data_IF_381552434307
#
_entry.id   IF_381552434307
#
_cell.length_a   1.000
_cell.length_b   1.000
_cell.length_c   1.000
_cell.angle_alpha   90.00
_cell.angle_beta   90.00
_cell.angle_gamma   90.00
#
_symmetry.space_group_name_H-M   'P 1'
#
loop_
_entity.id
_entity.type
_entity.pdbx_description
1 polymer ?
#
# COMPACT_ATOMS: atom_id res chain seq x y z
N UNK A 1 3.68 0.87 8.50
CA UNK A 1 4.33 0.50 7.30
C UNK A 1 5.21 1.69 7.02
N UNK A 2 4.18 3.49 6.84
CA UNK A 2 5.09 4.33 6.38
C UNK A 2 6.42 4.92 7.66
N UNK A 3 6.00 5.22 8.71
CA UNK A 3 6.89 5.12 9.63
C UNK A 3 8.17 4.60 9.47
N UNK A 4 8.13 2.99 9.68
CA UNK A 4 9.16 2.62 9.82
C UNK A 4 10.43 2.80 8.27
N UNK A 5 9.56 2.92 7.07
CA UNK A 5 10.34 2.62 5.70
C UNK A 5 10.62 4.27 6.45
N UNK A 6 10.37 5.32 7.06
CA UNK A 6 11.04 6.60 6.89
C UNK A 6 12.16 6.55 7.87
N UNK A 7 11.83 5.75 9.16
CA UNK A 7 12.89 5.59 10.17
C UNK A 7 14.17 5.21 9.36
N UNK A 8 13.85 3.98 8.53
CA UNK A 8 14.96 3.13 7.37
C UNK A 8 15.60 4.46 6.49
N UNK A 9 15.08 5.53 6.95
CA UNK A 9 15.52 6.75 5.48
C UNK A 9 15.68 6.41 3.99
N UNK A 10 14.67 5.39 3.72
CA UNK A 10 13.97 5.63 2.60
C UNK A 10 13.00 6.30 1.76
N UNK A 11 12.72 7.29 2.55
CA UNK A 11 11.91 8.74 1.99
C UNK A 11 12.44 9.28 3.50
N UNK A 12 12.46 10.72 2.87
CA UNK A 12 11.89 12.05 3.95
C UNK A 12 10.29 12.15 3.85
N UNK A 13 9.70 12.96 5.48
CA UNK A 13 8.65 13.05 5.73
C UNK A 13 8.26 14.29 4.51
N UNK A 14 9.23 14.86 3.57
CA UNK A 14 8.91 15.58 2.37
C UNK A 14 8.58 15.27 1.11
N UNK A 15 9.24 14.23 1.03
CA UNK A 15 8.98 13.40 -0.40
C UNK A 15 7.37 12.51 0.07
N UNK A 16 7.25 12.50 1.05
CA UNK A 16 5.93 12.17 1.49
C UNK A 16 5.22 12.50 1.17
N UNK A 17 4.84 13.65 2.17
CA UNK A 17 3.89 14.47 1.84
C UNK A 17 3.25 15.42 0.44
N UNK A 18 4.66 15.21 -0.32
CA UNK A 18 4.32 15.90 -1.93
C UNK A 18 3.94 14.33 -2.24
N UNK A 19 3.97 13.61 -2.04
CA UNK A 19 4.06 11.98 -3.29
C UNK A 19 2.41 11.92 -2.37
N UNK A 20 1.92 12.30 -1.11
CA UNK A 20 0.66 11.83 -0.78
C UNK A 20 0.07 13.44 -0.96
N UNK A 21 0.20 14.49 -1.19
CA UNK A 21 -0.54 15.31 -1.43
C UNK A 21 -0.71 15.29 -3.00
N UNK A 22 -0.15 14.65 -4.12
CA UNK A 22 -0.33 14.64 -5.18
C UNK A 22 -1.21 13.40 -5.53
N UNK A 23 -1.47 12.24 -4.95
CA UNK A 23 -2.47 11.58 -4.94
C UNK A 23 -3.44 12.21 -4.40
N UNK A 24 -4.04 12.58 -3.78
CA UNK A 24 -5.02 13.24 -2.99
C UNK A 24 -5.74 14.25 -3.68
N UNK A 25 -5.07 15.16 -4.49
CA UNK A 25 -5.41 16.07 -5.72
C UNK A 25 -5.48 15.10 -6.72
N UNK A 26 -5.47 14.08 -7.49
CA UNK A 26 -6.01 13.30 -8.69
C UNK A 26 -7.26 13.99 -8.78
N UNK A 27 -7.67 13.63 -10.20
CA UNK A 27 -8.79 13.59 -10.73
C UNK A 27 -10.03 12.41 -10.48
N UNK A 28 -11.22 12.95 -9.74
CA UNK A 28 -11.96 11.55 -9.20
C UNK A 28 -11.71 11.25 -7.55
N UNK A 29 -11.39 11.92 -7.21
CA UNK A 29 -10.93 11.63 -5.72
C UNK A 29 -12.57 12.29 -5.00
N UNK A 30 -12.31 11.26 -3.66
CA UNK A 30 -14.06 11.52 -3.22
C UNK A 30 -14.00 12.67 -2.15
N UNK A 31 -14.82 13.40 -2.29
CA UNK A 31 -14.66 14.94 -1.69
C UNK A 31 -15.13 14.99 -0.49
N UNK A 32 -15.45 13.89 0.41
CA UNK A 32 -15.44 13.33 1.66
C UNK A 32 -14.70 12.70 2.07
N UNK A 33 -13.46 12.29 1.47
CA UNK A 33 -12.00 11.66 1.57
C UNK A 33 -12.14 10.17 2.11
N UNK A 34 -13.21 8.94 1.62
CA UNK A 34 -13.36 7.64 2.02
C UNK A 34 -12.59 7.07 1.28
N UNK A 35 -11.39 7.46 -0.02
CA UNK A 35 -10.70 7.44 -0.45
C UNK A 35 -9.69 7.70 -0.35
N UNK A 36 -9.31 8.29 0.95
CA UNK A 36 -7.99 8.69 1.22
C UNK A 36 -7.05 7.59 1.98
N UNK A 37 -7.55 6.15 2.16
CA UNK A 37 -6.93 5.25 2.61
C UNK A 37 -6.19 4.37 1.22
N UNK A 38 -6.94 4.95 0.30
CA UNK A 38 -6.54 4.50 -1.48
C UNK A 38 -5.30 5.23 -1.83
N UNK A 39 -5.29 6.81 -1.69
CA UNK A 39 -4.02 7.72 -1.99
C UNK A 39 -3.26 7.17 -0.94
N UNK A 40 -3.40 7.39 0.32
CA UNK A 40 -2.32 6.64 1.00
C UNK A 40 -1.33 5.70 0.70
N UNK A 41 -1.90 4.48 -0.19
CA UNK A 41 -1.20 3.57 -0.08
C UNK A 41 -0.88 3.76 -1.87
N UNK A 42 -1.33 4.64 -2.50
CA UNK A 42 -1.07 4.90 -3.80
C UNK A 42 0.00 5.57 -4.06
N UNK A 43 0.41 6.49 -2.94
CA UNK A 43 1.55 7.13 -2.40
C UNK A 43 2.82 6.73 -2.24
N UNK A 44 2.74 5.74 -1.04
CA UNK A 44 3.65 4.72 -0.63
C UNK A 44 4.11 3.78 -1.38
N UNK A 45 3.20 3.00 -2.71
CA UNK A 45 3.76 2.29 -2.99
C UNK A 45 4.63 3.09 -4.60
N UNK A 46 4.00 3.88 -5.29
CA UNK A 46 5.12 4.84 -5.72
C UNK A 46 5.89 5.43 -5.78
N UNK A 47 6.42 5.71 -4.19
CA UNK A 47 7.39 6.34 -3.62
C UNK A 47 8.50 4.86 -3.61
N UNK A 48 7.76 3.53 -3.20
CA UNK A 48 8.62 2.75 -3.11
C UNK A 48 9.12 2.38 -4.90
N UNK A 49 8.61 1.97 -5.79
CA UNK A 49 8.57 2.07 -6.65
C UNK A 49 9.51 2.84 -7.49
N UNK A 50 9.62 4.49 -7.91
CA UNK A 50 10.43 5.49 -7.85
C UNK A 50 11.97 5.33 -7.17
N UNK A 51 11.59 4.87 -6.28
CA UNK A 51 12.99 4.28 -5.39
C UNK A 51 13.94 3.21 -5.81
N UNK A 52 13.35 2.20 -6.38
CA UNK A 52 13.73 0.69 -6.73
C UNK A 52 13.60 -0.42 -5.45
N UNK A 53 12.80 -0.02 -4.66
CA UNK A 53 12.71 -0.53 -3.17
C UNK A 53 11.73 -2.06 -3.65
N UNK A 54 10.86 -1.71 -4.44
CA UNK A 54 10.16 -2.71 -5.00
C UNK A 54 9.49 -2.53 -6.38
N UNK A 55 9.18 -3.33 -7.35
CA UNK A 55 8.53 -3.32 -8.34
C UNK A 55 7.21 -3.06 -8.56
N UNK A 56 6.02 -2.78 -8.94
CA UNK A 56 4.82 -2.51 -8.86
C UNK A 56 4.11 -3.54 -9.26
N UNK A 57 4.71 -4.80 -9.77
CA UNK A 57 3.78 -6.32 -10.14
C UNK A 57 3.88 -6.68 -8.55
N UNK A 58 5.44 -6.89 -7.94
CA UNK A 58 5.60 -7.88 -6.76
C UNK A 58 4.49 -6.87 -5.64
N UNK A 59 4.53 -5.48 -5.65
CA UNK A 59 3.71 -5.29 -4.72
C UNK A 59 1.98 -5.65 -4.83
N UNK A 60 1.68 -5.40 -6.50
CA UNK A 60 0.27 -5.95 -6.95
C UNK A 60 -0.18 -7.50 -6.55
N UNK A 61 0.95 -8.38 -6.67
CA UNK A 61 1.09 -9.92 -6.37
C UNK A 61 0.83 -9.61 -4.71
N UNK A 62 1.51 -9.07 -4.16
CA UNK A 62 1.74 -9.30 -3.01
C UNK A 62 0.14 -8.70 -2.22
N UNK A 63 -0.34 -7.66 -2.69
CA UNK A 63 -1.82 -7.70 -2.59
C UNK A 63 -2.51 -8.45 -2.86
N UNK A 64 -2.86 -8.61 -3.84
CA UNK A 64 -3.78 -10.08 -4.43
C UNK A 64 -3.50 -10.92 -3.41
N UNK A 65 -2.76 -11.77 -3.11
CA UNK A 65 -1.98 -13.16 -2.22
C UNK A 65 -2.77 -12.61 -0.62
N UNK A 66 -2.65 -11.79 -0.01
CA UNK A 66 -2.88 -11.13 0.77
C UNK A 66 -4.60 -11.35 1.14
N UNK A 67 -5.09 -10.67 -0.09
CA UNK A 67 -6.64 -10.64 -0.56
C UNK A 67 -7.35 -12.01 -0.67
N UNK A 68 -6.61 -12.76 -0.83
CA UNK A 68 -7.20 -14.25 -1.01
C UNK A 68 -6.77 -15.13 0.70
N UNK A 69 -5.86 -15.04 0.99
CA UNK A 69 -5.58 -15.39 2.35
C UNK A 69 -6.28 -15.20 3.12
N UNK A 70 -7.02 -13.64 3.22
CA UNK A 70 -7.81 -13.00 3.92
C UNK A 70 -9.39 -13.78 3.57
N UNK A 71 -9.68 -13.51 2.57
CA UNK A 71 -10.66 -14.53 1.79
C UNK A 71 -10.65 -16.30 2.46
N UNK A 72 -9.28 -16.38 2.51
CA UNK A 72 -9.65 -17.95 2.67
C UNK A 72 -9.49 -18.35 4.31
N UNK A 73 -9.56 -17.09 5.10
CA UNK A 73 -9.10 -17.40 6.90
C UNK A 73 -10.26 -17.23 7.24
N UNK A 74 -11.01 -18.22 8.00
CA UNK A 74 -12.30 -18.40 8.72
C UNK A 74 -12.19 -17.19 9.98
N UNK A 75 -13.57 -16.70 10.36
CA UNK A 75 -13.70 -15.83 10.99
C UNK A 75 -12.99 -15.96 12.74
N UNK A 76 -11.99 -15.25 13.06
CA UNK A 76 -11.54 -15.55 14.29
C UNK A 76 -10.29 -16.31 14.41
N UNK A 77 -9.63 -16.56 13.03
CA UNK A 77 -8.40 -17.10 13.08
C UNK A 77 -7.46 -15.75 12.67
N UNK A 78 -6.28 -16.04 12.82
CA UNK A 78 -5.38 -15.38 12.22
C UNK A 78 -5.12 -14.85 10.42
N UNK A 79 -4.96 -14.03 9.54
CA UNK A 79 -4.93 -13.85 8.51
C UNK A 79 -3.39 -13.75 8.24
N UNK A 80 -3.14 -15.20 7.55
CA UNK A 80 -1.49 -15.24 7.01
C UNK A 80 -1.24 -15.26 5.86
N UNK A 81 -0.08 -14.90 5.16
CA UNK A 81 0.37 -15.09 4.04
C UNK A 81 0.09 -16.60 3.39
N UNK A 82 0.48 -17.55 4.24
CA UNK A 82 0.03 -19.21 3.85
C UNK A 82 -1.44 -19.41 3.66
N UNK A 83 -2.18 -18.38 3.99
CA UNK A 83 -3.42 -19.02 3.71
C UNK A 83 -4.05 -18.80 2.43
N UNK A 84 -3.11 -18.35 1.49
CA UNK A 84 -3.72 -17.90 -0.11
C UNK A 84 -3.82 -19.43 -0.56
N UNK A 85 -4.78 -20.00 -1.03
CA UNK A 85 -4.80 -21.05 -1.97
C UNK A 85 -4.13 -21.15 -3.43
N UNK A 86 -3.55 -20.38 -3.79
CA UNK A 86 -2.56 -20.12 -5.04
C UNK A 86 -1.09 -19.84 -4.96
N UNK A 87 -0.87 -19.92 -4.05
CA UNK A 87 0.42 -19.34 -3.22
C UNK A 87 1.59 -21.02 -3.50
#
# INVERSE_FOLDING_TARGET
MTVHLHERCLFSWSEWAEALSGEVHKPGRADDGSDYFDCWVAALSGLLVGKGVADSETILSLQQSWQRAAEATPHGRPIELANDPLR
#
